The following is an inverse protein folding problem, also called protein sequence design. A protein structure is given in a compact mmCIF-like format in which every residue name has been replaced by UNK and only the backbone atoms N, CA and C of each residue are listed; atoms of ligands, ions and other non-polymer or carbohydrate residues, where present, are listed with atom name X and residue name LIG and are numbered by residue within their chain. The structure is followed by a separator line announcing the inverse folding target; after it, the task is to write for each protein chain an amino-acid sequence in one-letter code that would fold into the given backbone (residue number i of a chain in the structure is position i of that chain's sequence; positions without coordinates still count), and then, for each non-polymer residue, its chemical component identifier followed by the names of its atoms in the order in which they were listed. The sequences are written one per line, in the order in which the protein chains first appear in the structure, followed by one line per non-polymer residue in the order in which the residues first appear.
data_IF_791371580631
#
_entry.id   IF_791371580631
#
_cell.length_a   1.000
_cell.length_b   1.000
_cell.length_c   1.000
_cell.angle_alpha   90.00
_cell.angle_beta   90.00
_cell.angle_gamma   90.00
#
_symmetry.space_group_name_H-M   'P 1'
#
loop_
_entity.id
_entity.type
_entity.pdbx_description
1 polymer ?
#
# COMPACT_ATOMS: atom_id res chain seq x y z
N UNK A 1 -2.68 37.59 -22.87
CA UNK A 1 -2.98 36.80 -22.02
C UNK A 1 -2.87 35.76 -21.71
N UNK A 2 -1.66 34.99 -21.43
CA UNK A 2 -1.56 33.64 -21.24
C UNK A 2 -2.51 33.09 -19.83
N UNK A 3 -3.94 32.70 -19.66
CA UNK A 3 -4.13 31.76 -18.33
C UNK A 3 -3.11 30.49 -18.27
N UNK A 4 -2.57 30.44 -17.48
CA UNK A 4 -1.97 29.67 -16.64
C UNK A 4 -2.88 28.75 -16.18
N UNK A 5 -2.85 27.47 -16.56
CA UNK A 5 -3.86 26.40 -16.37
C UNK A 5 -3.01 26.01 -14.88
N UNK A 6 -3.67 25.69 -13.48
CA UNK A 6 -2.96 24.84 -12.48
C UNK A 6 -2.42 23.46 -13.30
N UNK A 7 -1.25 23.18 -12.65
CA UNK A 7 -0.55 22.00 -13.04
C UNK A 7 -1.56 21.19 -11.72
N UNK A 8 -2.32 20.29 -12.17
CA UNK A 8 -2.70 19.03 -11.74
C UNK A 8 -1.73 18.60 -11.06
N UNK A 9 -1.53 18.67 -9.96
CA UNK A 9 -0.23 17.57 -8.94
C UNK A 9 -0.93 16.16 -9.79
N UNK A 10 -0.82 15.58 -10.01
CA UNK A 10 -0.82 13.88 -10.57
C UNK A 10 -0.07 13.63 -9.33
N UNK A 11 -1.06 12.88 -8.58
CA UNK A 11 -0.83 12.06 -7.27
C UNK A 11 -0.13 10.73 -7.93
N UNK A 12 1.47 10.48 -7.96
CA UNK A 12 1.95 9.31 -8.27
C UNK A 12 1.63 8.16 -7.68
N UNK A 13 1.14 7.69 -7.92
CA UNK A 13 0.56 5.70 -7.39
C UNK A 13 1.50 4.94 -7.28
N UNK A 14 2.03 5.47 -5.79
CA UNK A 14 3.39 4.46 -6.00
C UNK A 14 2.74 2.96 -5.45
N UNK A 15 3.39 2.44 -6.74
CA UNK A 15 3.15 0.85 -7.04
C UNK A 15 3.68 0.30 -5.81
N UNK A 16 3.49 -0.32 -4.62
CA UNK A 16 4.00 -0.81 -3.22
C UNK A 16 3.99 -2.24 -3.65
N UNK A 17 5.73 -2.38 -3.98
CA UNK A 17 6.31 -3.70 -4.16
C UNK A 17 6.03 -4.27 -2.71
N UNK A 18 5.33 -5.13 -2.53
CA UNK A 18 5.64 -5.78 -1.08
C UNK A 18 6.42 -7.15 -1.84
N UNK A 19 7.15 -7.01 -0.73
CA UNK A 19 8.24 -8.63 -0.71
C UNK A 19 7.71 -9.93 -0.26
N UNK A 20 8.07 -11.02 -1.19
CA UNK A 20 7.35 -12.56 -1.22
C UNK A 20 8.32 -12.97 -0.15
N UNK A 21 8.81 -12.70 1.20
CA UNK A 21 9.77 -13.58 1.71
C UNK A 21 9.48 -15.06 1.78
N UNK A 22 10.58 -15.37 1.08
CA UNK A 22 10.35 -17.18 0.97
C UNK A 22 11.31 -18.04 1.75
N UNK A 23 11.30 -18.40 2.80
CA UNK A 23 11.45 -19.29 3.82
C UNK A 23 11.56 -20.46 3.04
N UNK A 24 13.10 -20.77 3.26
CA UNK A 24 13.82 -21.93 3.10
C UNK A 24 13.92 -22.92 4.50
N UNK A 25 12.85 -23.57 4.53
CA UNK A 25 12.72 -24.55 5.57
C UNK A 25 13.47 -25.98 5.32
N UNK A 26 14.85 -26.17 6.19
CA UNK A 26 14.87 -27.70 5.66
C UNK A 26 14.04 -28.94 5.95
N UNK A 27 14.23 -29.84 5.06
CA UNK A 27 13.04 -30.99 5.32
C UNK A 27 13.70 -32.03 5.98
N UNK A 28 13.54 -31.98 7.32
CA UNK A 28 13.70 -33.25 8.24
C UNK A 28 12.41 -34.56 7.88
N UNK A 29 12.56 -36.00 7.39
CA UNK A 29 11.38 -36.21 7.00
C UNK A 29 10.82 -37.00 8.24
N UNK A 30 9.76 -36.47 8.63
CA UNK A 30 8.68 -37.46 9.42
C UNK A 30 8.06 -38.41 8.82
N UNK A 31 6.87 -39.32 9.25
CA UNK A 31 5.78 -40.64 7.99
C UNK A 31 4.74 -39.64 7.97
N UNK A 32 4.41 -39.99 7.00
CA UNK A 32 3.16 -39.28 6.48
C UNK A 32 2.18 -40.07 7.61
N UNK A 33 1.31 -39.30 8.25
CA UNK A 33 -0.13 -39.78 8.42
C UNK A 33 -0.94 -39.70 7.83
N UNK A 34 -2.26 -41.11 7.67
CA UNK A 34 -2.75 -41.60 6.57
C UNK A 34 -3.74 -39.94 6.36
N UNK A 35 -3.63 -39.82 4.75
CA UNK A 35 -4.94 -38.66 4.58
C UNK A 35 -6.35 -38.41 5.20
N UNK A 36 -6.28 -37.47 6.02
CA UNK A 36 -7.27 -37.28 6.40
C UNK A 36 -8.93 -36.93 5.50
N UNK A 37 -9.99 -37.55 5.67
CA UNK A 37 -10.76 -37.35 4.31
C UNK A 37 -10.92 -36.10 4.92
N UNK A 38 -10.35 -35.40 3.15
CA UNK A 38 -10.81 -34.13 3.47
C UNK A 38 -11.94 -33.56 3.20
N UNK A 39 -12.44 -32.29 3.91
CA UNK A 39 -13.89 -32.32 3.32
C UNK A 39 -14.20 -31.63 2.58
N UNK A 40 -15.22 -32.11 1.52
CA UNK A 40 -15.42 -31.72 0.01
C UNK A 40 -15.49 -30.36 -0.11
N UNK A 41 -15.78 -29.24 1.18
CA UNK A 41 -16.62 -28.54 1.20
C UNK A 41 -15.31 -27.00 1.33
N UNK A 42 -14.38 -27.22 2.17
CA UNK A 42 -13.32 -26.13 2.52
C UNK A 42 -13.34 -24.93 1.33
N UNK A 43 -13.16 -24.32 2.32
CA UNK A 43 -12.74 -22.36 1.38
C UNK A 43 -11.58 -22.66 1.74
N UNK A 44 -10.96 -22.47 0.70
CA UNK A 44 -9.57 -21.71 0.41
C UNK A 44 -9.29 -20.56 0.78
N UNK A 45 -8.52 -19.88 1.95
CA UNK A 45 -7.58 -18.76 2.51
C UNK A 45 -7.72 -17.68 0.95
N UNK A 46 -7.31 -16.24 1.01
CA UNK A 46 -7.01 -15.14 0.63
C UNK A 46 -5.58 -15.04 1.47
N UNK A 47 -4.00 -15.36 0.81
CA UNK A 47 -3.05 -14.92 1.49
C UNK A 47 -3.02 -13.74 2.32
N UNK A 48 -3.52 -12.87 1.43
CA UNK A 48 -3.32 -11.67 1.85
C UNK A 48 -4.93 -10.78 1.82
N UNK A 49 -6.06 -10.09 2.18
CA UNK A 49 -7.01 -9.40 2.12
C UNK A 49 -6.78 -8.38 3.00
N UNK A 50 -6.57 -6.98 2.40
CA UNK A 50 -6.40 -5.41 2.72
C UNK A 50 -7.43 -4.79 2.18
N UNK A 51 -7.64 -3.61 2.83
CA UNK A 51 -8.91 -2.52 2.46
C UNK A 51 -7.93 -1.69 3.77
N UNK A 52 -8.01 -0.45 3.17
CA UNK A 52 -7.12 0.93 4.30
C UNK A 52 -7.44 1.69 3.78
N UNK A 53 -7.64 2.60 4.58
CA UNK A 53 -7.42 4.26 3.67
C UNK A 53 -5.69 4.55 3.82
N UNK A 54 -5.87 5.87 2.42
CA UNK A 54 -4.35 6.13 2.49
C UNK A 54 -4.72 7.78 2.70
N UNK A 55 -4.01 8.55 3.46
CA UNK A 55 -4.12 10.00 3.57
C UNK A 55 -2.69 10.53 3.04
N UNK A 56 -2.88 11.58 2.33
CA UNK A 56 -1.72 12.57 1.89
C UNK A 56 -1.76 14.14 2.83
N UNK A 57 -0.53 13.29 3.96
CA UNK A 57 -0.72 14.72 4.93
C UNK A 57 -0.27 16.24 4.27
N UNK A 58 0.90 16.36 3.15
CA UNK A 58 1.36 17.03 2.51
C UNK A 58 0.27 17.52 1.54
N UNK A 59 -0.49 17.04 0.92
CA UNK A 59 -1.41 17.47 -0.43
C UNK A 59 -3.19 17.54 0.14
N UNK A 60 -2.79 16.99 1.30
CA UNK A 60 -4.11 16.88 2.11
C UNK A 60 -5.28 16.70 1.02
N UNK A 61 -5.00 14.73 0.57
CA UNK A 61 -6.52 13.82 0.19
C UNK A 61 -6.15 12.90 0.48
N UNK A 62 -7.53 12.27 -0.07
CA UNK A 62 -7.57 11.06 0.93
C UNK A 62 -8.59 10.00 -0.01
N UNK A 63 -7.94 8.63 0.06
CA UNK A 63 -8.07 7.52 -0.62
C UNK A 63 -8.25 6.18 0.24
N UNK A 64 -9.18 5.16 -0.43
CA UNK A 64 -9.04 4.11 -0.01
C UNK A 64 -7.98 3.45 -1.14
N UNK A 65 -7.08 2.47 -0.16
CA UNK A 65 -7.02 0.98 -1.10
C UNK A 65 -7.14 0.06 -0.49
N UNK A 66 -6.89 -1.03 -1.47
CA UNK A 66 -6.64 -2.63 -1.29
C UNK A 66 -5.43 -3.47 -2.02
N UNK A 67 -5.44 -4.65 -1.39
CA UNK A 67 -4.72 -5.58 -1.80
C UNK A 67 -5.00 -6.79 -1.47
N UNK A 68 -4.62 -7.49 -2.80
CA UNK A 68 -5.49 -9.52 -2.19
C UNK A 68 -4.51 -9.81 -3.15
N UNK A 69 -4.31 -10.98 -2.16
CA UNK A 69 -3.60 -12.01 -2.79
C UNK A 69 -4.38 -13.65 -2.40
N UNK A 70 -4.29 -14.54 -3.39
CA UNK A 70 -4.18 -16.03 -3.57
C UNK A 70 -3.74 -16.69 -4.83
N UNK A 71 -3.85 -17.97 -4.01
CA UNK A 71 -3.35 -19.25 -5.35
C UNK A 71 -4.02 -18.69 -6.75
N UNK A 72 -5.84 -18.37 -6.97
CA UNK A 72 -6.18 -17.87 -7.99
C UNK A 72 -6.95 -17.41 -8.15
N UNK A 73 -7.50 -16.80 -8.69
CA UNK A 73 -9.57 -16.24 -8.60
C UNK A 73 -9.80 -16.04 -9.96
N UNK A 74 -10.95 -16.29 -10.47
CA UNK A 74 -11.83 -15.61 -11.73
C UNK A 74 -12.60 -14.01 -11.34
N UNK A 75 -12.94 -13.93 -10.51
CA UNK A 75 -14.33 -13.33 -9.79
C UNK A 75 -13.78 -12.82 -8.22
N UNK A 76 -13.82 -11.61 -7.90
CA UNK A 76 -13.99 -11.40 -6.15
C UNK A 76 -14.94 -10.36 -6.45
N UNK A 77 -16.00 -10.38 -5.33
CA UNK A 77 -17.21 -9.78 -4.94
C UNK A 77 -16.31 -8.99 -3.58
N UNK A 78 -16.06 -7.87 -3.31
CA UNK A 78 -15.86 -7.22 -2.16
C UNK A 78 -17.22 -6.47 -1.06
N UNK A 79 -17.42 -7.55 -0.04
CA UNK A 79 -18.80 -7.11 0.59
C UNK A 79 -18.66 -6.16 1.88
N UNK A 80 -19.07 -5.02 2.26
CA UNK A 80 -18.85 -4.91 3.47
C UNK A 80 -20.50 -4.46 4.10
N UNK A 81 -20.01 -3.76 5.32
CA UNK A 81 -21.47 -3.33 6.12
C UNK A 81 -22.30 -2.86 5.18
N UNK A 82 -22.25 -1.95 4.16
CA UNK A 82 -22.98 -1.35 3.80
C UNK A 82 -23.19 -2.15 2.73
N UNK A 83 -23.24 -3.75 2.56
CA UNK A 83 -23.26 -4.44 1.26
C UNK A 83 -22.17 -4.55 0.02
N UNK A 84 -22.09 -5.01 -1.21
CA UNK A 84 -21.55 -4.88 -2.01
C UNK A 84 -21.06 -3.51 -2.37
N UNK A 85 -19.31 -3.34 -2.90
CA UNK A 85 -18.53 -2.38 -2.86
C UNK A 85 -17.84 -2.08 -3.89
N UNK A 86 -17.30 -3.72 -4.11
CA UNK A 86 -16.52 -3.95 -5.50
C UNK A 86 -16.60 -5.12 -6.18
N UNK A 87 -16.50 -5.17 -7.35
CA UNK A 87 -16.08 -6.44 -8.17
C UNK A 87 -15.10 -6.54 -9.12
N UNK A 88 -14.34 -7.62 -9.16
CA UNK A 88 -13.05 -7.84 -9.56
C UNK A 88 -13.40 -9.35 -10.53
N UNK A 89 -13.16 -8.87 -11.67
CA UNK A 89 -13.14 -10.42 -12.63
C UNK A 89 -12.36 -9.65 -13.71
N UNK A 90 -11.71 -11.18 -14.04
CA UNK A 90 -10.61 -11.44 -14.96
C UNK A 90 -11.80 -12.15 -16.44
N UNK A 91 -11.38 -11.66 -16.98
CA UNK A 91 -12.01 -11.86 -18.58
C UNK A 91 -11.11 -12.35 -19.64
N UNK A 92 -11.75 -12.94 -20.76
CA UNK A 92 -11.24 -13.91 -22.29
C UNK A 92 -10.01 -15.19 -21.24
N UNK A 93 -8.75 -14.68 -22.04
CA UNK A 93 -7.92 -15.31 -21.56
C UNK A 93 -7.62 -15.32 -20.16
N UNK A 94 -7.49 -14.22 -19.23
CA UNK A 94 -6.81 -14.45 -18.10
C UNK A 94 -7.86 -15.16 -17.08
N UNK A 95 -9.06 -15.01 -17.56
CA UNK A 95 -10.19 -15.60 -17.07
C UNK A 95 -9.93 -17.07 -17.02
N UNK A 96 -9.49 -17.47 -17.67
CA UNK A 96 -8.97 -19.07 -17.58
C UNK A 96 -7.41 -19.56 -16.56
N UNK A 97 -7.01 -18.94 -17.17
CA UNK A 97 -5.40 -18.66 -16.17
C UNK A 97 -5.82 -18.39 -15.01
N UNK A 98 -6.70 -17.18 -14.32
CA UNK A 98 -6.90 -16.85 -13.31
C UNK A 98 -5.98 -15.57 -12.93
N UNK A 99 -6.51 -15.04 -11.79
CA UNK A 99 -5.71 -13.75 -11.41
C UNK A 99 -5.03 -14.10 -10.20
N UNK A 100 -3.94 -14.01 -9.48
CA UNK A 100 -3.84 -14.20 -8.51
C UNK A 100 -3.45 -12.75 -7.49
N UNK A 101 -2.79 -11.72 -7.89
CA UNK A 101 -2.73 -10.60 -6.97
C UNK A 101 -3.28 -9.55 -7.76
N UNK A 102 -3.87 -8.40 -6.65
CA UNK A 102 -4.71 -7.25 -7.06
C UNK A 102 -4.35 -6.54 -6.26
N UNK A 103 -3.62 -5.13 -6.37
CA UNK A 103 -3.43 -3.63 -5.83
C UNK A 103 -4.70 -3.13 -6.52
N UNK A 104 -5.17 -2.06 -5.63
CA UNK A 104 -5.76 -0.88 -6.39
C UNK A 104 -6.17 0.52 -5.41
N UNK A 105 -6.09 1.45 -5.62
CA UNK A 105 -6.69 2.51 -5.12
C UNK A 105 -7.86 3.35 -6.09
N UNK A 106 -8.84 4.14 -5.06
CA UNK A 106 -9.20 4.99 -5.03
C UNK A 106 -8.89 6.46 -5.87
N UNK A 107 -9.57 7.13 -6.45
CA UNK A 107 -9.34 8.60 -6.77
C UNK A 107 -9.09 9.23 -5.39
N UNK A 108 -8.46 10.37 -5.04
CA UNK A 108 -7.93 10.83 -3.74
C UNK A 108 -8.40 12.55 -4.27
N UNK A 109 -9.58 12.76 -3.80
CA UNK A 109 -9.64 13.80 -4.07
C UNK A 109 -9.46 15.10 -2.58
N UNK A 110 -9.08 16.46 -3.38
CA UNK A 110 -8.95 17.26 -1.92
C UNK A 110 -9.75 17.16 -0.94
N UNK A 111 -8.93 17.58 0.21
CA UNK A 111 -10.08 17.75 1.11
C UNK A 111 -11.13 18.64 1.46
N UNK A 112 -10.19 19.44 0.58
CA UNK A 112 -11.60 20.93 0.67
C UNK A 112 -12.43 20.93 -0.51
N UNK A 113 -12.41 19.45 -1.29
CA UNK A 113 -13.78 19.42 -2.06
C UNK A 113 -14.53 18.15 -1.64
N UNK A 114 -13.74 17.36 -0.91
CA UNK A 114 -14.93 16.43 -0.34
C UNK A 114 -14.05 15.86 1.04
N UNK A 115 -14.83 16.54 2.19
CA UNK A 115 -14.39 16.65 3.54
C UNK A 115 -14.08 15.23 4.04
N UNK A 116 -12.79 14.74 4.64
CA UNK A 116 -12.86 13.27 5.31
C UNK A 116 -13.92 12.72 5.50
N UNK A 117 -14.71 13.19 6.52
CA UNK A 117 -15.83 12.49 6.86
C UNK A 117 -16.68 11.61 5.88
N UNK A 118 -16.64 12.86 4.36
CA UNK A 118 -17.81 12.52 3.69
C UNK A 118 -17.05 11.60 2.91
N UNK A 119 -16.04 11.34 2.72
CA UNK A 119 -15.13 10.26 2.27
C UNK A 119 -15.08 9.17 2.79
N UNK A 120 -15.21 9.07 4.60
CA UNK A 120 -15.22 7.84 5.07
C UNK A 120 -16.37 7.26 5.30
N UNK A 121 -17.53 8.09 5.34
CA UNK A 121 -18.72 7.99 4.89
C UNK A 121 -19.24 6.91 3.88
N UNK A 122 -18.31 6.93 3.03
CA UNK A 122 -18.19 5.90 1.65
C UNK A 122 -17.67 4.55 1.85
N UNK A 123 -17.53 3.85 2.76
CA UNK A 123 -16.80 3.08 3.22
C UNK A 123 -16.93 2.69 4.70
N UNK A 124 -18.27 2.61 5.38
CA UNK A 124 -18.12 2.38 6.83
C UNK A 124 -17.28 1.38 7.59
N UNK A 125 -17.05 1.33 8.96
CA UNK A 125 -15.77 0.52 9.48
C UNK A 125 -16.68 -0.68 9.25
N UNK A 126 -15.48 -1.91 9.75
CA UNK A 126 -15.92 -3.34 9.97
C UNK A 126 -15.22 -3.65 9.40
N UNK A 127 -15.79 -5.32 8.90
CA UNK A 127 -15.44 -6.71 8.63
C UNK A 127 -15.83 -6.71 6.94
N UNK A 128 -14.75 -6.65 5.76
CA UNK A 128 -15.58 -6.49 4.27
C UNK A 128 -14.92 -8.07 3.52
N UNK A 129 -15.78 -9.32 3.60
CA UNK A 129 -15.77 -9.77 3.00
C UNK A 129 -15.63 -10.16 1.59
N UNK A 130 -14.22 -10.68 0.93
CA UNK A 130 -13.44 -10.71 -0.10
C UNK A 130 -13.97 -12.15 -0.50
N UNK A 131 -14.61 -12.36 -1.31
CA UNK A 131 -14.35 -14.23 -1.82
C UNK A 131 -15.29 -14.36 -3.23
N UNK A 132 -15.16 -15.54 -4.03
CA UNK A 132 -15.20 -15.73 -4.85
C UNK A 132 -14.57 -16.86 -5.33
N UNK A 133 -15.06 -17.44 -6.58
CA UNK A 133 -14.65 -18.84 -7.48
C UNK A 133 -12.55 -18.23 -7.64
N UNK A 134 -12.40 -19.57 -6.98
CA UNK A 134 -10.61 -19.60 -7.38
C UNK A 134 -10.11 -20.67 -8.47
N UNK A 135 -9.18 -20.30 -8.82
CA UNK A 135 -8.92 -21.02 -10.00
C UNK A 135 -7.37 -21.85 -9.50
N UNK A 136 -6.99 -22.75 -9.97
CA UNK A 136 -5.60 -23.64 -9.62
C UNK A 136 -5.26 -23.90 -10.74
N UNK A 137 -4.00 -23.90 -11.79
CA UNK A 137 -3.46 -24.29 -12.69
C UNK A 137 -4.47 -23.91 -13.88
N UNK A 138 -5.16 -23.09 -14.47
CA UNK A 138 -5.71 -22.14 -15.13
C UNK A 138 -7.68 -23.59 -15.05
N UNK A 139 -8.03 -24.20 -13.93
CA UNK A 139 -8.52 -25.13 -14.06
C UNK A 139 -9.36 -24.24 -12.96
N UNK A 140 -10.79 -24.38 -13.01
CA UNK A 140 -11.80 -23.89 -11.52
C UNK A 140 -11.63 -24.74 -10.58
N UNK A 141 -11.17 -24.54 -9.31
CA UNK A 141 -10.84 -24.67 -8.04
C UNK A 141 -12.22 -24.55 -7.42
N UNK A 142 -11.96 -24.71 -6.09
CA UNK A 142 -12.99 -24.39 -4.95
C UNK A 142 -13.40 -22.69 -5.13
N UNK A 143 -14.35 -22.41 -3.60
CA UNK A 143 -14.28 -21.07 -3.31
C UNK A 143 -12.46 -20.40 -2.69
N UNK A 144 -12.35 -19.13 -3.23
CA UNK A 144 -11.58 -18.91 -2.30
C UNK A 144 -12.19 -17.24 -1.05
N UNK A 145 -11.62 -17.08 -0.04
CA UNK A 145 -12.05 -15.96 0.69
C UNK A 145 -11.09 -15.40 1.60
N UNK A 146 -11.40 -14.66 2.09
CA UNK A 146 -10.77 -13.20 3.00
C UNK A 146 -11.42 -12.44 4.21
N UNK A 147 -10.83 -11.64 4.48
CA UNK A 147 -11.35 -10.60 5.57
C UNK A 147 -10.49 -9.37 5.96
N UNK A 148 -10.73 -8.35 5.17
CA UNK A 148 -10.61 -6.86 5.38
C UNK A 148 -10.99 -6.10 6.55
N UNK A 149 -10.40 -5.66 7.75
CA UNK A 149 -10.94 -4.78 8.37
C UNK A 149 -10.57 -3.83 8.16
N UNK A 150 -12.01 -2.31 8.21
CA UNK A 150 -11.69 -1.37 7.77
C UNK A 150 -12.05 -0.51 9.39
N UNK A 151 -10.84 0.43 9.81
CA UNK A 151 -11.12 1.44 10.83
C UNK A 151 -11.12 2.49 10.43
N UNK A 152 -11.31 3.96 10.78
CA UNK A 152 -11.62 5.25 10.89
C UNK A 152 -10.38 5.95 11.13
N UNK A 153 -9.61 4.88 11.75
CA UNK A 153 -8.26 5.53 12.82
C UNK A 153 -7.08 5.64 11.96
N UNK A 154 -7.02 7.27 11.36
CA UNK A 154 -6.30 7.78 10.38
C UNK A 154 -5.04 8.48 11.08
N UNK A 155 -3.86 7.73 11.08
CA UNK A 155 -2.41 8.33 12.00
C UNK A 155 -2.34 9.84 10.81
N UNK A 156 -1.58 10.76 12.43
CA UNK A 156 -0.88 11.91 11.50
C UNK A 156 0.09 11.68 11.17
N UNK A 157 0.10 13.10 10.04
CA UNK A 157 1.22 12.64 9.07
C UNK A 157 2.92 12.69 9.86
N UNK A 158 3.41 12.21 9.33
CA UNK A 158 4.89 11.91 10.10
C UNK A 158 5.29 13.50 9.47
N UNK A 159 6.13 14.24 10.89
CA UNK A 159 6.69 14.87 10.59
C UNK A 159 8.32 14.87 10.22
N UNK A 160 8.46 15.58 9.10
CA UNK A 160 10.29 15.31 8.16
C UNK A 160 11.01 16.14 8.99
N UNK A 161 12.00 15.69 9.42
CA UNK A 161 13.09 16.60 9.97
C UNK A 161 14.29 16.87 9.02
N UNK A 162 14.68 16.03 8.19
CA UNK A 162 16.03 15.63 7.60
C UNK A 162 16.05 14.53 6.27
N UNK A 163 16.12 14.96 5.04
CA UNK A 163 16.44 16.46 4.34
C UNK A 163 15.09 17.65 4.87
N UNK A 164 15.37 18.62 4.37
CA UNK A 164 14.42 19.81 4.67
C UNK A 164 13.74 19.96 3.29
N UNK A 165 12.66 20.14 3.47
CA UNK A 165 12.00 20.59 1.57
C UNK A 165 13.39 21.43 0.98
N UNK A 166 13.81 21.18 -0.35
CA UNK A 166 14.20 21.73 -1.07
C UNK A 166 16.32 22.03 -0.54
N UNK A 167 16.51 20.55 0.31
CA UNK A 167 17.47 21.01 0.52
C UNK A 167 18.81 20.31 -0.41
N UNK A 168 19.79 21.48 -0.40
CA UNK A 168 20.89 20.71 -1.13
C UNK A 168 21.96 19.47 -0.65
N UNK A 169 22.36 18.55 -0.97
CA UNK A 169 22.75 17.14 -0.25
C UNK A 169 23.89 16.59 -0.89
N UNK A 170 24.89 16.22 0.07
CA UNK A 170 25.88 15.55 -1.24
C UNK A 170 25.37 14.21 -1.34
N UNK A 171 26.05 13.05 -2.12
CA UNK A 171 25.48 12.17 -2.88
C UNK A 171 25.76 10.71 -1.47
N UNK A 172 26.53 11.25 -0.35
CA UNK A 172 26.65 10.25 0.79
C UNK A 172 26.71 10.91 1.89
N UNK A 173 26.19 9.59 2.73
CA UNK A 173 25.84 10.30 3.95
C UNK A 173 24.82 10.60 4.39
N UNK A 174 23.73 10.87 3.11
CA UNK A 174 22.53 11.37 3.58
C UNK A 174 21.72 10.28 4.58
N UNK A 175 20.95 11.10 5.89
CA UNK A 175 20.05 10.64 6.51
C UNK A 175 18.49 11.03 6.49
N UNK A 176 18.04 10.41 5.69
CA UNK A 176 16.12 10.39 6.14
C UNK A 176 16.27 10.38 7.39
N UNK A 177 15.09 11.44 7.76
CA UNK A 177 14.80 11.33 9.75
C UNK A 177 13.40 11.81 9.52
N UNK A 178 12.38 11.89 10.25
CA UNK A 178 11.10 12.05 11.04
C UNK A 178 11.16 11.76 12.26
N UNK A 179 9.75 12.28 12.77
CA UNK A 179 9.43 12.13 14.27
C UNK A 179 8.66 10.81 14.31
N UNK A 180 8.41 10.45 15.68
CA UNK A 180 7.71 9.37 15.39
C UNK A 180 6.10 10.24 16.22
N UNK A 181 5.06 9.21 15.30
CA UNK A 181 3.48 9.25 14.81
C UNK A 181 2.94 8.48 16.38
N UNK A 182 2.13 9.51 17.30
CA UNK A 182 1.56 8.80 18.39
C UNK A 182 0.09 8.92 18.50
N UNK A 183 -0.55 9.85 17.05
CA UNK A 183 -1.86 9.96 17.60
C UNK A 183 -2.47 10.30 15.85
N UNK A 184 -3.90 9.79 15.81
CA UNK A 184 -4.67 10.39 14.81
C UNK A 184 -4.47 11.82 14.22
N UNK A 185 -4.98 11.77 13.33
CA UNK A 185 -5.56 13.24 12.70
C UNK A 185 -6.43 13.99 13.39
N UNK A 186 -7.52 13.57 14.12
CA UNK A 186 -8.56 13.73 15.25
C UNK A 186 -7.27 14.22 16.59
N UNK A 187 -6.67 13.43 16.99
CA UNK A 187 -5.91 13.62 18.10
C UNK A 187 -5.98 12.56 19.12
N UNK A 188 -6.62 11.12 18.72
CA UNK A 188 -6.62 10.16 19.22
C UNK A 188 -5.00 9.77 19.68
N UNK A 189 -4.91 8.71 20.48
CA UNK A 189 -3.91 7.63 20.67
C UNK A 189 -3.98 6.95 19.70
N UNK A 190 -2.74 6.57 18.37
CA UNK A 190 -2.58 5.22 17.66
C UNK A 190 -1.54 4.60 17.60
N UNK A 191 -1.57 3.34 17.48
CA UNK A 191 -0.47 2.45 17.32
C UNK A 191 -0.03 2.24 15.92
N UNK A 192 0.95 2.93 15.81
CA UNK A 192 1.96 2.22 14.32
C UNK A 192 2.53 1.20 14.76
N UNK A 193 2.32 0.48 13.84
CA UNK A 193 3.22 -0.90 13.06
C UNK A 193 4.36 -0.68 12.66
N UNK A 194 4.47 0.13 11.69
CA UNK A 194 5.52 0.37 10.90
C UNK A 194 5.77 1.42 10.28
N UNK A 195 7.00 2.00 9.62
CA UNK A 195 6.72 2.98 8.76
C UNK A 195 7.32 2.08 7.75
N UNK A 196 6.96 3.32 6.34
CA UNK A 196 7.49 3.08 4.58
C UNK A 196 8.54 3.75 4.58
N UNK A 197 9.76 3.64 4.01
CA UNK A 197 10.35 5.13 3.58
C UNK A 197 10.57 4.83 2.32
N UNK A 198 10.17 6.18 1.31
CA UNK A 198 10.18 5.61 -0.03
C UNK A 198 11.28 7.02 -0.40
N UNK A 199 11.81 6.52 -1.64
CA UNK A 199 13.02 7.96 -2.01
C UNK A 199 13.21 7.51 -3.50
N UNK A 200 12.46 8.62 -4.31
CA UNK A 200 12.69 8.21 -5.70
C UNK A 200 13.04 9.53 -6.22
N UNK A 201 13.78 9.66 -7.66
CA UNK A 201 13.83 10.25 -8.33
C UNK A 201 12.70 11.07 -8.65
N UNK A 202 12.75 12.63 -8.99
CA UNK A 202 11.84 13.38 -9.47
C UNK A 202 11.75 13.54 -11.10
N UNK A 203 11.10 12.17 -11.60
CA UNK A 203 11.36 12.14 -12.91
C UNK A 203 10.14 11.42 -13.32
N UNK A 204 9.97 11.17 -14.56
CA UNK A 204 8.95 10.53 -14.81
C UNK A 204 9.17 9.08 -14.60
N UNK A 205 8.17 8.06 -14.71
CA UNK A 205 8.63 6.43 -14.71
C UNK A 205 9.12 6.34 -16.42
N UNK A 206 10.10 5.81 -16.08
CA UNK A 206 9.79 4.40 -17.43
C UNK A 206 8.86 3.93 -17.91
N UNK A 207 8.48 3.85 -18.95
CA UNK A 207 7.59 3.16 -19.83
C UNK A 207 7.39 2.12 -20.13
N UNK A 208 8.15 1.09 -19.51
CA UNK A 208 8.33 -0.09 -19.20
C UNK A 208 9.04 -0.23 -17.93
N UNK A 209 8.96 0.24 -17.04
CA UNK A 209 8.72 0.38 -15.50
C UNK A 209 7.51 0.57 -14.50
N UNK A 210 6.76 -0.05 -13.93
CA UNK A 210 6.25 -0.20 -12.45
C UNK A 210 6.89 0.58 -11.56
N UNK A 211 6.12 1.77 -11.62
CA UNK A 211 7.03 2.95 -10.54
C UNK A 211 8.32 3.87 -11.41
N UNK A 212 8.79 4.38 -9.99
CA UNK A 212 10.28 4.97 -10.96
C UNK A 212 11.33 4.65 -9.93
N UNK A 213 12.52 5.34 -10.20
CA UNK A 213 13.62 4.57 -10.20
C UNK A 213 13.63 5.20 -8.83
N UNK A 214 14.16 4.40 -7.62
CA UNK A 214 14.18 4.82 -5.99
C UNK A 214 14.24 3.19 -5.41
N UNK A 215 14.21 3.85 -3.89
CA UNK A 215 13.95 2.93 -2.71
C UNK A 215 12.98 3.21 -2.45
N UNK A 216 11.85 1.83 -1.91
CA UNK A 216 11.30 1.23 -1.06
C UNK A 216 11.19 0.65 -0.02
N UNK A 217 11.41 0.92 1.48
CA UNK A 217 11.28 0.14 2.58
C UNK A 217 10.37 0.13 3.56
N UNK A 218 10.13 -0.96 3.98
CA UNK A 218 9.16 -0.88 5.36
C UNK A 218 10.27 -1.43 6.55
N UNK A 219 9.92 -0.30 7.93
CA UNK A 219 10.64 -0.62 8.90
C UNK A 219 10.05 -0.66 10.23
N UNK A 220 10.43 -1.20 10.63
CA UNK A 220 9.56 -1.11 12.45
C UNK A 220 9.68 -0.03 13.00
N UNK A 221 8.42 0.45 13.91
CA UNK A 221 8.05 1.59 14.27
C UNK A 221 8.67 2.40 14.94
N UNK A 222 10.20 1.60 15.65
CA UNK A 222 10.94 2.15 16.28
C UNK A 222 12.17 2.87 15.87
N UNK A 223 12.04 2.69 14.39
CA UNK A 223 12.66 3.29 13.36
C UNK A 223 12.65 4.83 12.73
N UNK A 224 13.23 5.84 13.28
CA UNK A 224 12.85 7.18 12.68
C UNK A 224 13.77 7.54 11.91
N UNK A 225 14.86 6.77 11.87
CA UNK A 225 15.76 7.62 10.72
C UNK A 225 16.57 6.28 10.16
N UNK A 226 17.14 6.64 8.45
CA UNK A 226 17.84 6.05 7.59
C UNK A 226 18.35 6.11 7.15
N UNK A 227 20.07 5.73 7.29
CA UNK A 227 21.07 5.99 6.16
C UNK A 227 20.81 5.95 4.84
N UNK A 228 20.54 6.91 3.99
CA UNK A 228 20.52 6.43 2.48
C UNK A 228 21.57 5.68 2.27
N UNK A 229 21.65 4.50 1.25
CA UNK A 229 22.78 3.56 1.36
C UNK A 229 23.97 4.79 -0.23
N UNK A 230 25.29 4.46 0.99
CA UNK A 230 26.06 5.26 -0.37
C UNK A 230 25.81 4.74 -2.05
N UNK A 231 25.98 5.42 -2.84
CA UNK A 231 25.96 4.78 -4.10
C UNK A 231 24.73 5.03 -4.74
N UNK A 232 23.33 5.21 -3.88
CA UNK A 232 22.36 4.63 -4.57
C UNK A 232 21.80 6.53 -5.07
N UNK A 233 22.61 7.07 -4.26
CA UNK A 233 22.42 8.80 -5.07
C UNK A 233 23.12 9.49 -6.45
N UNK A 234 22.25 9.75 -6.92
CA UNK A 234 23.37 10.59 -8.37
C UNK A 234 23.60 12.14 -8.57
N UNK A 235 24.65 12.82 -8.33
CA UNK A 235 24.90 13.82 -8.42
C UNK A 235 23.70 14.72 -9.27
N UNK A 236 23.79 15.80 -8.75
CA UNK A 236 23.47 17.03 -9.62
C UNK A 236 21.71 16.75 -9.90
N UNK A 237 20.95 15.59 -9.05
CA UNK A 237 19.71 14.96 -9.29
C UNK A 237 18.60 15.49 -8.69
N UNK A 238 17.40 15.67 -8.75
CA UNK A 238 16.49 15.78 -8.01
C UNK A 238 15.62 14.71 -7.07
N UNK A 239 14.90 14.57 -6.18
CA UNK A 239 14.54 13.34 -5.39
C UNK A 239 13.27 13.89 -5.08
N UNK A 240 12.02 13.22 -4.65
CA UNK A 240 11.35 13.34 -3.89
C UNK A 240 11.51 11.51 -2.49
N UNK A 241 10.94 12.48 -1.42
CA UNK A 241 10.70 11.38 0.03
C UNK A 241 9.44 11.31 0.73
N UNK A 242 9.38 10.46 0.67
CA UNK A 242 8.13 10.20 1.74
C UNK A 242 8.32 9.69 2.83
N UNK A 243 7.27 9.85 3.85
CA UNK A 243 7.51 8.98 4.91
C UNK A 243 5.87 8.21 5.94
N UNK A 244 5.50 7.11 5.17
CA UNK A 244 4.26 6.37 5.86
C UNK A 244 4.18 5.71 6.92
N UNK A 245 3.52 6.75 7.72
CA UNK A 245 2.93 5.99 8.99
C UNK A 245 1.93 5.23 8.45
N UNK A 246 2.08 3.67 9.42
CA UNK A 246 0.99 2.53 9.01
C UNK A 246 0.39 2.43 10.91
N UNK A 247 -0.65 2.29 11.00
CA UNK A 247 -1.30 1.53 11.73
C UNK A 247 -1.83 0.28 12.15
N UNK A 248 -2.15 -0.07 13.23
CA UNK A 248 -2.75 -1.84 13.11
C UNK A 248 -3.94 -2.43 12.48
N UNK A 249 -4.43 -1.85 11.72
CA UNK A 249 -5.74 -1.74 11.05
C UNK A 249 -4.88 -1.82 9.29
N UNK A 250 -3.91 -1.17 8.92
CA UNK A 250 -2.96 -0.85 7.61
C UNK A 250 -3.48 0.37 7.23
N UNK A 251 -4.14 1.50 7.70
CA UNK A 251 -4.46 2.98 7.64
C UNK A 251 -3.07 3.29 7.66
N UNK A 252 -2.85 4.32 6.44
CA UNK A 252 -1.20 5.24 6.67
C UNK A 252 -1.58 6.56 6.16
N UNK A 253 -0.62 7.07 6.71
CA UNK A 253 -0.66 8.76 6.10
C UNK A 253 0.77 9.01 5.81
N UNK A 254 0.82 9.70 4.56
CA UNK A 254 2.19 9.85 3.94
C UNK A 254 2.47 11.23 4.35
N UNK A 255 3.40 11.67 4.46
CA UNK A 255 4.23 12.73 3.88
C UNK A 255 5.31 12.97 3.11
N UNK A 256 5.26 14.12 2.36
CA UNK A 256 6.15 13.81 1.39
C UNK A 256 7.39 15.33 1.47
N UNK A 257 8.61 14.85 1.29
CA UNK A 257 9.66 16.28 0.66
C UNK A 257 10.42 16.15 -0.36
N UNK A 258 10.99 17.05 -0.75
CA UNK A 258 12.16 17.04 -1.69
C UNK A 258 13.76 17.31 -1.53
N UNK A 259 14.57 16.92 -2.15
CA UNK A 259 16.04 17.67 -2.20
C UNK A 259 16.60 17.47 -3.58
N UNK A 260 17.80 18.13 -3.54
CA UNK A 260 18.61 17.54 -4.75
C UNK A 260 20.27 17.85 -4.19
N UNK A 261 20.64 16.68 -4.65
CA UNK A 261 22.16 16.40 -4.94
C UNK A 261 22.79 17.39 -5.53
N UNK A 262 24.01 17.79 -4.31
CA UNK A 262 24.87 19.09 -5.28
C UNK A 262 25.82 18.01 -6.35
#
# INVERSE_FOLDING_TARGET
MRRFAPATLMLTAVALLWTVVVGVGSVLGAAEPPPARSSANAVVKLKDAKLNIEHNATDEDTGFQGFIDSEGWRRLDVIGPGGKVLRFEGRGALAKLGVTELFFETVEPENADVPIDEMLAKLPEGNYTIAGPSQENGKSARRTSGTALLTHDIPAGPMLVAPVEGAKVPTHGVVARWKPVTKTITGDPVRIIAYQLIIERDAEPHPHMIGKLGLSIYVPRSVTSIAVPDGFLQPRTAYKWEVLAIERSGNQTLSSGSFQTR
#
